data_IF_355003364943
#
_entry.id   IF_355003364943
#
_cell.length_a   1.000
_cell.length_b   1.000
_cell.length_c   1.000
_cell.angle_alpha   90.00
_cell.angle_beta   90.00
_cell.angle_gamma   90.00
#
_symmetry.space_group_name_H-M   'P 1'
#
loop_
_entity.id
_entity.type
_entity.pdbx_description
1 polymer ?
#
# COMPACT_ATOMS: atom_id res chain seq x y z
N UNK A 1 -27.87 20.32 -16.83
CA UNK A 1 -26.71 21.33 -15.75
C UNK A 1 -25.91 19.83 -15.37
N UNK A 2 -25.03 19.89 -15.93
CA UNK A 2 -23.59 18.71 -15.09
C UNK A 2 -22.86 19.36 -14.37
N UNK A 3 -22.54 18.76 -13.10
CA UNK A 3 -21.39 18.76 -12.58
C UNK A 3 -21.35 17.75 -11.47
N UNK A 4 -20.65 16.64 -11.93
CA UNK A 4 -20.20 15.64 -11.35
C UNK A 4 -19.62 16.20 -10.21
N UNK A 5 -19.42 15.45 -9.31
CA UNK A 5 -18.40 15.60 -7.91
C UNK A 5 -17.11 15.27 -7.73
N UNK A 6 -16.45 16.91 -7.91
CA UNK A 6 -14.70 16.05 -7.76
C UNK A 6 -14.08 15.63 -6.69
N UNK A 7 -14.47 14.60 -6.62
CA UNK A 7 -13.88 13.58 -6.16
C UNK A 7 -12.20 13.75 -6.37
N UNK A 8 -11.02 13.82 -5.72
CA UNK A 8 -10.02 13.38 -6.32
C UNK A 8 -9.88 11.96 -6.98
N UNK A 9 -9.67 12.81 -7.71
CA UNK A 9 -8.92 10.78 -8.84
C UNK A 9 -8.04 10.24 -8.41
N UNK A 10 -7.17 10.54 -7.00
CA UNK A 10 -5.83 9.58 -6.54
C UNK A 10 -5.90 10.47 -5.10
N UNK A 11 -5.96 9.32 -4.21
CA UNK A 11 -5.34 9.15 -3.14
C UNK A 11 -4.21 9.47 -2.59
N UNK A 12 -2.95 9.96 -2.26
CA UNK A 12 -1.75 9.97 -1.34
C UNK A 12 -1.71 8.74 -0.28
N UNK A 13 -0.69 7.58 -1.14
CA UNK A 13 -0.42 6.26 -0.11
C UNK A 13 -0.12 7.23 1.06
N UNK A 14 0.06 6.17 2.26
CA UNK A 14 0.77 7.06 3.58
C UNK A 14 2.29 7.94 3.60
N UNK A 15 1.94 9.09 3.40
CA UNK A 15 2.99 9.98 3.19
C UNK A 15 4.37 9.99 4.30
N UNK A 16 4.33 9.58 5.76
CA UNK A 16 4.72 9.31 6.68
C UNK A 16 6.12 8.39 6.23
N UNK A 17 5.73 7.40 5.03
CA UNK A 17 6.76 5.73 4.55
C UNK A 17 7.06 6.84 3.32
N UNK A 18 6.66 7.82 2.87
CA UNK A 18 7.44 7.96 1.26
C UNK A 18 8.98 9.06 1.81
N UNK A 19 9.46 8.89 2.79
CA UNK A 19 10.40 9.75 2.87
C UNK A 19 11.04 10.65 2.08
N UNK A 20 10.73 12.16 2.45
CA UNK A 20 11.13 13.35 1.62
C UNK A 20 11.43 13.40 0.48
N UNK A 21 10.99 12.29 -0.06
CA UNK A 21 10.86 12.23 -1.63
C UNK A 21 9.96 13.34 -2.50
N UNK A 22 10.73 13.57 -3.47
CA UNK A 22 9.61 14.41 -4.31
C UNK A 22 8.45 14.01 -4.82
N UNK A 23 8.39 12.61 -4.89
CA UNK A 23 7.77 11.81 -5.56
C UNK A 23 6.56 10.78 -4.41
N UNK A 24 5.32 11.40 -4.68
CA UNK A 24 4.48 11.12 -3.87
C UNK A 24 3.64 10.02 -4.59
N UNK A 25 3.32 8.47 -3.66
CA UNK A 25 2.81 7.48 -4.43
C UNK A 25 1.41 7.37 -4.16
N UNK A 26 0.38 7.32 -5.22
CA UNK A 26 -0.98 7.90 -5.31
C UNK A 26 -1.60 6.42 -5.39
N UNK A 27 -3.37 6.19 -5.27
CA UNK A 27 -4.07 4.90 -5.82
C UNK A 27 -5.20 5.86 -6.25
N UNK A 28 -5.61 5.31 -7.54
CA UNK A 28 -6.66 5.34 -8.11
C UNK A 28 -8.06 5.24 -7.27
N UNK A 29 -8.89 6.48 -6.53
CA UNK A 29 -9.91 6.49 -6.13
C UNK A 29 -10.93 5.60 -6.48
N UNK A 30 -11.14 5.73 -7.49
CA UNK A 30 -12.20 4.88 -8.46
C UNK A 30 -11.79 3.43 -8.50
N UNK A 31 -10.31 2.70 -8.26
CA UNK A 31 -10.39 1.56 -7.94
C UNK A 31 -11.17 0.70 -7.33
N UNK A 32 -11.73 -0.58 -8.05
CA UNK A 32 -12.49 -1.60 -7.44
C UNK A 32 -12.35 -1.61 -5.92
N UNK A 33 -13.08 -2.47 -5.04
CA UNK A 33 -12.33 -2.72 -4.11
C UNK A 33 -11.41 -3.87 -3.84
N UNK A 34 -12.15 -5.00 -4.93
CA UNK A 34 -10.97 -6.02 -5.47
C UNK A 34 -9.93 -5.75 -5.58
N UNK A 35 -9.97 -4.94 -6.56
CA UNK A 35 -8.37 -3.55 -7.31
C UNK A 35 -7.47 -3.67 -6.44
N UNK A 36 -8.19 -2.63 -5.10
CA UNK A 36 -7.45 -2.10 -3.99
C UNK A 36 -6.52 -3.32 -3.09
N UNK A 37 -7.36 -3.97 -3.06
CA UNK A 37 -7.28 -5.37 -2.19
C UNK A 37 -5.92 -6.46 -2.74
N UNK A 38 -6.47 -6.46 -4.20
CA UNK A 38 -5.32 -7.28 -5.00
C UNK A 38 -3.84 -6.75 -4.96
N UNK A 39 -4.34 -5.24 -4.74
CA UNK A 39 -2.76 -4.49 -5.32
C UNK A 39 -2.30 -3.89 -3.40
N UNK A 40 -3.08 -4.30 -2.48
CA UNK A 40 -2.37 -4.18 -1.29
C UNK A 40 -2.16 -5.54 -0.89
N UNK A 41 -1.98 -7.37 -1.02
CA UNK A 41 -2.15 -8.47 -1.40
C UNK A 41 -1.02 -8.40 -1.76
N UNK A 42 -0.23 -8.22 -3.12
CA UNK A 42 0.42 -8.07 -4.09
C UNK A 42 1.99 -7.31 -3.42
N UNK A 43 1.49 -6.24 -2.77
CA UNK A 43 2.75 -5.46 -1.99
C UNK A 43 3.48 -6.55 -0.78
N UNK A 44 2.23 -6.73 0.19
CA UNK A 44 2.50 -7.95 1.10
C UNK A 44 2.94 -9.13 0.67
N UNK A 45 2.85 -10.14 -0.50
CA UNK A 45 3.64 -11.18 -0.96
C UNK A 45 5.06 -10.62 -1.50
N UNK A 46 5.44 -9.55 -2.29
CA UNK A 46 6.57 -8.91 -2.17
C UNK A 46 7.45 -8.78 -1.23
N UNK A 47 6.69 -8.57 -0.40
CA UNK A 47 7.87 -8.03 0.99
C UNK A 47 7.88 -9.35 1.45
N UNK A 48 6.99 -10.79 1.70
CA UNK A 48 7.81 -11.86 2.03
C UNK A 48 8.93 -12.29 1.02
N UNK A 49 8.55 -12.19 -0.25
CA UNK A 49 9.89 -12.23 -1.42
C UNK A 49 10.98 -11.87 -0.96
N UNK A 50 10.84 -10.96 -0.74
CA UNK A 50 12.40 -10.08 -0.04
C UNK A 50 13.16 -10.26 0.96
N UNK A 51 12.08 -10.89 1.89
CA UNK A 51 12.19 -11.31 3.59
C UNK A 51 13.16 -12.46 3.20
N UNK A 52 12.32 -13.76 2.38
CA UNK A 52 12.99 -14.94 1.93
C UNK A 52 14.35 -14.76 1.27
N UNK A 53 14.18 -14.23 0.32
CA UNK A 53 15.34 -13.77 -0.27
C UNK A 53 16.74 -13.17 0.31
N UNK A 54 16.51 -12.56 1.34
CA UNK A 54 17.02 -12.04 2.40
C UNK A 54 17.65 -13.30 3.16
N UNK A 55 17.13 -13.90 3.82
CA UNK A 55 17.36 -15.28 4.51
C UNK A 55 18.43 -15.89 3.90
N UNK A 56 18.25 -16.35 2.57
CA UNK A 56 19.04 -17.30 1.38
C UNK A 56 20.51 -16.68 1.31
N UNK A 57 20.44 -15.33 1.00
CA UNK A 57 21.36 -15.06 0.15
C UNK A 57 22.78 -14.40 1.34
N UNK A 58 22.79 -14.44 3.19
CA UNK A 58 23.73 -14.27 3.95
C UNK A 58 24.39 -13.08 3.89
N UNK A 59 23.68 -11.75 3.82
CA UNK A 59 23.65 -10.64 2.99
C UNK A 59 24.70 -9.54 3.79
N UNK A 60 25.47 -8.68 2.75
CA UNK A 60 26.08 -7.87 3.44
C UNK A 60 25.12 -6.54 4.38
N UNK A 61 25.78 -5.55 5.34
CA UNK A 61 24.88 -4.96 5.97
C UNK A 61 23.85 -3.61 5.08
N UNK A 62 24.94 -3.32 3.44
CA UNK A 62 24.02 -2.14 2.85
C UNK A 62 22.74 -3.18 1.82
N UNK A 63 22.97 -4.66 2.04
CA UNK A 63 21.80 -5.42 1.08
C UNK A 63 20.67 -4.94 2.20
N UNK A 64 20.59 -5.33 3.52
CA UNK A 64 20.14 -5.68 4.52
C UNK A 64 19.10 -4.21 4.91
N UNK A 65 20.04 -3.20 4.41
CA UNK A 65 19.58 -1.82 4.96
C UNK A 65 18.70 -1.61 3.30
N UNK A 66 19.17 -1.93 2.00
CA UNK A 66 18.05 -1.48 1.28
C UNK A 66 16.78 -2.32 1.40
N UNK A 67 16.66 -3.59 1.81
CA UNK A 67 15.65 -4.76 2.05
C UNK A 67 14.56 -3.58 2.68
N UNK A 68 15.54 -3.90 3.97
CA UNK A 68 14.73 -3.57 5.31
C UNK A 68 13.57 -1.87 4.50
N UNK A 69 14.44 -0.70 4.16
CA UNK A 69 13.70 0.33 3.26
C UNK A 69 12.84 0.10 2.66
N UNK A 70 13.10 -0.61 1.48
CA UNK A 70 11.81 -0.94 0.37
C UNK A 70 11.11 -1.90 0.98
N UNK A 71 11.00 -2.74 2.28
CA UNK A 71 10.12 -3.59 3.15
C UNK A 71 9.14 -2.52 3.33
N UNK A 72 9.87 -1.56 4.33
CA UNK A 72 9.18 -0.63 5.40
C UNK A 72 8.17 0.38 4.33
N UNK A 73 8.47 0.66 2.53
CA UNK A 73 7.72 1.25 2.04
C UNK A 73 6.39 0.21 1.61
N UNK A 74 6.61 -0.47 0.97
CA UNK A 74 5.51 -1.45 0.90
C UNK A 74 4.52 -2.10 2.01
N UNK A 75 5.14 -2.27 3.00
CA UNK A 75 4.07 -2.42 4.37
C UNK A 75 3.44 -1.34 4.20
N UNK A 76 3.50 -0.35 4.65
CA UNK A 76 3.28 0.94 4.89
C UNK A 76 2.06 1.04 3.82
N UNK A 77 2.67 1.00 2.63
CA UNK A 77 1.61 1.15 1.29
C UNK A 77 0.56 0.28 1.84
N UNK A 78 0.61 -1.15 1.56
CA UNK A 78 -0.26 -1.82 2.13
C UNK A 78 -0.89 -2.31 3.28
N UNK A 79 -0.69 -1.04 4.18
CA UNK A 79 -1.82 -0.48 5.37
C UNK A 79 -2.20 -0.24 5.34
N UNK A 80 -1.92 1.15 4.26
CA UNK A 80 -3.38 2.55 3.78
C UNK A 80 -3.80 1.87 2.69
N UNK A 81 -3.68 0.91 1.90
CA UNK A 81 -4.73 0.60 1.07
C UNK A 81 -5.46 -0.42 1.87
N UNK A 82 -5.26 -1.20 3.10
CA UNK A 82 -6.21 -2.13 3.74
C UNK A 82 -6.71 -1.02 4.48
N UNK A 83 -6.60 0.19 5.53
CA UNK A 83 -7.40 0.95 6.19
C UNK A 83 -8.44 1.78 5.50
N UNK A 84 -8.08 1.83 3.90
CA UNK A 84 -9.10 2.07 2.90
C UNK A 84 -10.35 1.18 2.44
N UNK A 85 -10.05 0.39 3.15
CA UNK A 85 -11.24 -0.65 2.94
C UNK A 85 -12.15 -0.88 4.48
N UNK A 86 -11.85 -0.38 5.40
CA UNK A 86 -12.36 -0.80 6.98
C UNK A 86 -13.82 -0.23 7.50
N UNK A 87 -14.14 1.03 6.26
CA UNK A 87 -16.01 1.77 6.31
C UNK A 87 -16.37 1.06 5.89
N UNK A 88 -16.08 -0.20 5.10
CA UNK A 88 -16.88 -0.56 4.30
C UNK A 88 -16.89 -2.02 4.98
N UNK A 89 -15.98 -3.04 5.55
CA UNK A 89 -16.04 -3.90 6.48
C UNK A 89 -16.94 -3.53 7.60
N UNK A 90 -16.78 -2.49 8.06
CA UNK A 90 -17.53 -1.75 9.19
C UNK A 90 -18.97 -2.00 8.92
N UNK A 91 -19.35 -1.35 7.43
CA UNK A 91 -21.34 -1.18 6.87
C UNK A 91 -21.54 -2.50 6.62
N UNK A 92 -20.78 -3.61 6.24
CA UNK A 92 -21.35 -4.50 6.11
C UNK A 92 -21.31 -5.54 7.09
N UNK A 93 -20.78 -5.69 8.51
CA UNK A 93 -21.00 -5.71 9.66
C UNK A 93 -22.14 -5.36 10.29
N UNK A 94 -22.38 -4.28 9.91
CA UNK A 94 -24.07 -3.14 10.49
C UNK A 94 -25.27 -4.32 9.62
N UNK A 95 -25.31 -4.49 8.64
CA UNK A 95 -25.84 -5.55 7.79
C UNK A 95 -26.44 -6.76 8.31
N UNK A 96 -25.69 -7.51 8.81
CA UNK A 96 -25.97 -8.64 9.99
C UNK A 96 -26.45 -8.46 10.75
#
# INVERSE_FOLDING_TARGET
MTSKNNQPYFIALNTSSQSNSESVLYYDANASLDAIYECATARLHAVINLLENLYELKTQESTVTAVASVTSLLLNDATTLLESLEPIAMELRKQK
#
